data_IF_191846122562
#
_entry.id   IF_191846122562
#
_cell.length_a   1.000
_cell.length_b   1.000
_cell.length_c   1.000
_cell.angle_alpha   90.00
_cell.angle_beta   90.00
_cell.angle_gamma   90.00
#
_symmetry.space_group_name_H-M   'P 1'
#
loop_
_entity.id
_entity.type
_entity.pdbx_description
1 polymer ?
#
# COMPACT_ATOMS: atom_id res chain seq x y z
N UNK A 1 -14.48 -30.41 0.47
CA UNK A 1 -14.92 -28.93 0.13
C UNK A 1 -14.25 -27.37 0.61
N UNK A 2 -13.67 -27.05 0.22
CA UNK A 2 -13.66 -25.94 -1.02
C UNK A 2 -15.03 -25.17 -0.71
N UNK A 3 -14.91 -23.49 -0.51
CA UNK A 3 -15.87 -22.98 -0.61
C UNK A 3 -16.09 -22.42 0.60
N UNK A 4 -15.29 -20.99 1.02
CA UNK A 4 -15.68 -19.84 1.11
C UNK A 4 -15.54 -19.17 2.58
N UNK A 5 -14.64 -18.67 3.00
CA UNK A 5 -14.81 -17.80 4.20
C UNK A 5 -14.13 -16.34 3.48
N UNK A 6 -14.98 -15.77 2.91
CA UNK A 6 -15.19 -14.55 2.18
C UNK A 6 -15.08 -13.20 3.32
N UNK A 7 -14.14 -13.37 3.85
CA UNK A 7 -12.99 -12.57 4.87
C UNK A 7 -12.61 -11.40 4.08
N UNK A 8 -12.64 -10.12 4.32
CA UNK A 8 -11.88 -8.79 3.64
C UNK A 8 -10.59 -8.83 3.99
N UNK A 9 -10.03 -10.18 3.87
CA UNK A 9 -8.47 -10.36 4.16
C UNK A 9 -7.94 -9.34 3.42
N UNK A 10 -7.33 -8.41 4.29
CA UNK A 10 -6.60 -7.12 4.06
C UNK A 10 -5.63 -7.44 3.95
N UNK A 11 -5.03 -7.84 1.99
CA UNK A 11 -3.80 -8.73 2.04
C UNK A 11 -1.87 -8.15 2.60
N UNK A 12 -2.34 -8.44 3.84
CA UNK A 12 -1.09 -8.20 4.68
C UNK A 12 0.38 -8.05 4.09
N UNK A 13 0.89 -9.07 3.17
CA UNK A 13 2.05 -9.04 1.95
C UNK A 13 1.87 -8.10 1.26
N UNK A 14 0.87 -7.59 0.49
CA UNK A 14 0.66 -7.17 -0.35
C UNK A 14 0.81 -5.87 0.08
N UNK A 15 0.10 -5.29 1.22
CA UNK A 15 0.63 -4.12 2.32
C UNK A 15 1.99 -3.73 2.47
N UNK A 16 2.60 -5.19 2.80
CA UNK A 16 4.35 -4.91 2.87
C UNK A 16 4.81 -4.74 1.73
N UNK A 17 4.66 -5.01 0.75
CA UNK A 17 5.23 -4.74 -0.59
C UNK A 17 5.13 -3.25 -1.03
N UNK A 18 3.81 -3.21 -0.83
CA UNK A 18 3.53 -1.59 -1.56
C UNK A 18 4.48 -0.51 -0.46
N UNK A 19 4.28 -1.13 0.62
CA UNK A 19 5.31 0.02 1.79
C UNK A 19 6.57 -0.05 1.56
N UNK A 20 7.35 -1.05 0.80
CA UNK A 20 8.24 -1.21 0.79
C UNK A 20 8.99 -1.05 -0.45
N UNK A 21 8.14 -0.90 -1.48
CA UNK A 21 8.04 -0.15 -2.87
C UNK A 21 8.36 1.36 -2.99
N UNK A 22 7.18 2.06 -1.67
CA UNK A 22 7.31 3.24 -1.38
C UNK A 22 8.52 3.95 -0.96
N UNK A 23 8.79 3.18 0.29
CA UNK A 23 10.02 3.60 0.67
C UNK A 23 11.60 3.27 -0.12
N UNK A 24 11.99 2.81 -1.22
CA UNK A 24 12.51 2.64 -2.24
C UNK A 24 12.31 3.95 -3.05
N UNK A 25 11.29 4.32 -3.83
CA UNK A 25 11.23 5.37 -4.24
C UNK A 25 10.73 6.64 -3.36
N UNK A 26 11.19 6.63 -2.12
CA UNK A 26 11.21 8.05 -1.05
C UNK A 26 12.66 8.02 -1.08
N UNK A 27 13.37 6.80 -0.46
CA UNK A 27 14.82 7.21 -0.77
C UNK A 27 15.48 7.53 -1.84
N UNK A 28 14.93 7.03 -3.44
CA UNK A 28 15.36 7.92 -4.80
C UNK A 28 14.96 8.97 -4.45
N UNK A 29 13.90 10.11 -4.05
CA UNK A 29 14.09 11.35 -3.86
C UNK A 29 14.86 11.88 -3.01
N UNK A 30 15.47 11.15 -1.97
CA UNK A 30 16.60 11.69 -1.18
C UNK A 30 17.45 11.40 -1.65
N UNK A 31 17.81 10.22 -2.06
CA UNK A 31 19.74 9.99 -2.34
C UNK A 31 19.80 10.48 -3.76
N UNK A 32 18.99 10.35 -4.57
CA UNK A 32 18.94 10.64 -5.74
C UNK A 32 18.21 11.96 -6.16
N UNK A 33 18.74 13.12 -7.02
CA UNK A 33 18.14 13.93 -8.02
C UNK A 33 16.69 13.98 -8.62
N UNK A 34 16.06 12.70 -8.54
CA UNK A 34 15.13 11.77 -9.28
C UNK A 34 14.14 13.50 -9.17
N UNK A 35 13.72 13.85 -10.39
CA UNK A 35 12.56 14.70 -10.29
C UNK A 35 11.09 14.23 -9.20
N UNK A 36 10.18 14.57 -8.69
CA UNK A 36 9.13 14.39 -7.68
C UNK A 36 8.39 14.09 -8.87
N UNK A 37 8.27 14.37 -10.06
CA UNK A 37 7.43 13.97 -11.09
C UNK A 37 7.73 12.65 -12.04
N UNK A 38 8.96 12.41 -12.51
CA UNK A 38 9.20 11.31 -12.45
C UNK A 38 9.13 10.05 -11.65
N UNK A 39 8.96 10.06 -10.41
CA UNK A 39 8.94 9.29 -8.84
C UNK A 39 7.25 9.54 -9.15
N UNK A 40 6.54 10.21 -9.11
CA UNK A 40 5.45 10.16 -8.92
C UNK A 40 4.40 9.10 -10.24
N UNK A 41 5.11 9.62 -11.21
CA UNK A 41 4.85 8.34 -12.74
C UNK A 41 5.37 6.82 -12.29
N UNK A 42 6.12 6.64 -11.79
CA UNK A 42 6.58 5.53 -11.38
C UNK A 42 6.02 4.93 -10.37
N UNK A 43 5.65 5.55 -9.40
CA UNK A 43 4.77 5.16 -7.78
C UNK A 43 3.22 5.22 -8.22
N UNK A 44 2.92 5.81 -9.40
CA UNK A 44 1.51 5.26 -9.78
C UNK A 44 1.32 4.08 -10.55
N UNK A 45 2.25 3.97 -11.27
CA UNK A 45 2.44 2.73 -12.21
C UNK A 45 3.13 1.20 -11.16
N UNK A 46 3.47 1.15 -9.93
CA UNK A 46 3.52 0.32 -9.31
C UNK A 46 2.12 0.16 -8.44
N UNK A 47 1.85 1.23 -7.41
CA UNK A 47 0.32 1.04 -7.08
C UNK A 47 -0.74 0.56 -8.01
N UNK A 48 -0.80 0.96 -9.06
CA UNK A 48 -1.79 0.56 -9.70
C UNK A 48 -1.27 -1.21 -10.12
N UNK A 49 -0.52 -1.53 -10.63
CA UNK A 49 0.23 -3.01 -10.60
C UNK A 49 -0.62 -3.91 -9.40
N UNK A 50 -0.24 -3.37 -8.48
CA UNK A 50 -0.21 -4.14 -7.30
C UNK A 50 -2.09 -3.97 -7.37
N UNK A 51 -2.48 -2.61 -7.19
CA UNK A 51 -4.38 -2.76 -7.27
C UNK A 51 -4.65 -3.90 -8.38
N UNK A 52 -4.32 -4.16 -9.23
CA UNK A 52 -4.78 -5.00 -9.91
C UNK A 52 -4.70 -6.47 -9.68
N UNK A 53 -4.14 -6.66 -8.96
CA UNK A 53 -3.66 -8.53 -8.51
C UNK A 53 -4.83 -8.30 -7.18
N UNK A 54 -5.30 -7.62 -6.36
CA UNK A 54 -6.10 -7.60 -5.36
C UNK A 54 -7.43 -7.07 -5.22
N UNK A 55 -8.47 -7.59 -4.49
CA UNK A 55 -9.65 -7.81 -4.57
C UNK A 55 -10.37 -7.18 -3.49
N UNK A 56 -11.45 -6.18 -3.37
CA UNK A 56 -12.14 -5.43 -2.36
C UNK A 56 -11.37 -3.90 -2.16
N UNK A 57 -11.90 -3.71 -0.57
CA UNK A 57 -11.83 -2.26 -0.52
C UNK A 57 -10.51 -1.70 -0.31
N UNK A 58 -9.66 -2.49 -0.55
CA UNK A 58 -8.00 -2.48 -0.97
C UNK A 58 -8.14 -1.54 -1.88
N UNK A 59 -7.97 -2.35 -2.62
CA UNK A 59 -7.30 -2.09 -4.08
C UNK A 59 -8.11 -0.83 -4.71
N UNK A 60 -8.97 -0.48 -3.77
CA UNK A 60 -9.91 0.94 -4.35
C UNK A 60 -9.11 1.73 -3.73
N UNK A 61 -8.67 2.00 -2.37
CA UNK A 61 -8.12 2.32 -0.95
C UNK A 61 -6.46 3.07 -2.09
N UNK A 62 -6.21 1.93 -2.46
CA UNK A 62 -4.74 2.35 -3.63
C UNK A 62 -4.86 2.62 -4.53
N UNK A 63 -5.50 2.70 -5.46
CA UNK A 63 -5.89 3.17 -6.63
C UNK A 63 -6.18 4.79 -6.44
N UNK A 64 -7.02 4.81 -5.24
CA UNK A 64 -7.30 6.60 -4.84
C UNK A 64 -6.27 7.43 -4.77
N UNK A 65 -4.77 6.51 -4.02
CA UNK A 65 -3.94 6.91 -3.41
C UNK A 65 -2.99 7.25 -4.71
N UNK A 66 -3.16 6.51 -5.44
CA UNK A 66 -2.21 6.69 -7.01
C UNK A 66 -2.89 7.52 -7.87
N UNK A 67 -4.41 8.04 -7.78
CA UNK A 67 -4.85 8.57 -8.66
C UNK A 67 -4.59 10.41 -7.93
N UNK A 68 -4.59 10.33 -6.99
CA UNK A 68 -4.07 11.09 -5.88
C UNK A 68 -2.86 11.77 -6.60
N UNK A 69 -1.67 10.98 -6.57
CA UNK A 69 -0.38 11.18 -6.83
C UNK A 69 -0.12 11.49 -8.15
N UNK A 70 -1.18 10.81 -8.92
CA UNK A 70 -1.00 11.28 -10.66
C UNK A 70 -1.56 12.12 -11.10
N UNK A 71 -2.57 13.38 -10.20
CA UNK A 71 -3.71 14.49 -10.60
C UNK A 71 -2.70 15.42 -9.67
N UNK A 72 -1.91 15.32 -8.96
CA UNK A 72 -0.61 16.31 -8.18
C UNK A 72 0.15 16.60 -9.06
N UNK A 73 1.10 15.04 -9.79
CA UNK A 73 1.62 15.30 -11.32
C UNK A 73 3.45 15.25 -10.04
N UNK A 74 3.44 15.01 -8.83
CA UNK A 74 4.52 15.03 -8.92
C UNK A 74 4.48 14.46 -7.02
N UNK A 75 5.51 14.01 -6.75
CA UNK A 75 5.42 13.32 -5.13
C UNK A 75 6.58 13.68 -4.48
N UNK A 76 6.71 14.25 -3.32
CA UNK A 76 7.43 14.18 -1.94
C UNK A 76 7.93 13.05 -1.67
N UNK A 77 9.17 12.96 -1.36
CA UNK A 77 9.82 11.81 -0.05
C UNK A 77 8.90 11.92 1.14
N UNK A 78 8.41 12.99 1.75
CA UNK A 78 7.60 12.66 3.13
C UNK A 78 6.57 12.46 2.67
N UNK A 79 5.59 12.68 1.60
CA UNK A 79 4.57 12.10 1.31
C UNK A 79 4.13 10.42 1.40
N UNK A 80 5.36 10.22 0.66
CA UNK A 80 5.80 8.52 0.57
C UNK A 80 5.79 7.82 1.44
N UNK A 81 6.75 8.62 2.99
CA UNK A 81 6.94 8.14 3.94
C UNK A 81 5.76 7.73 4.70
N UNK A 82 4.49 8.84 4.71
CA UNK A 82 3.54 9.06 5.51
C UNK A 82 2.62 7.95 4.86
N UNK A 83 2.55 7.62 3.79
CA UNK A 83 2.00 6.87 2.87
C UNK A 83 2.39 5.32 3.56
N UNK A 84 3.95 4.93 3.67
CA UNK A 84 4.30 3.65 3.58
C UNK A 84 3.95 3.07 5.50
N UNK A 85 3.88 4.53 6.35
CA UNK A 85 3.84 4.55 7.62
C UNK A 85 1.68 3.75 7.95
N UNK A 86 1.39 4.78 6.70
CA UNK A 86 0.19 4.00 7.01
C UNK A 86 -0.19 2.67 5.96
N UNK A 87 0.19 1.94 5.48
CA UNK A 87 0.45 0.66 4.97
C UNK A 87 0.65 -0.18 5.71
N UNK A 88 1.88 0.27 6.91
CA UNK A 88 2.42 -0.60 7.67
C UNK A 88 1.23 -0.51 8.82
N UNK A 89 0.85 0.54 9.69
CA UNK A 89 0.14 0.42 10.62
C UNK A 89 -1.00 -0.59 10.44
N UNK A 90 -1.60 -0.18 8.79
CA UNK A 90 -3.01 -0.84 8.62
C UNK A 90 -2.56 -2.53 8.44
N UNK A 91 -1.19 -2.89 7.89
CA UNK A 91 -1.31 -4.33 7.99
C UNK A 91 -0.74 -4.87 9.65
N UNK A 92 0.20 -4.54 10.27
CA UNK A 92 0.15 -4.45 12.00
C UNK A 92 -1.69 -4.27 12.81
N UNK A 93 -2.32 -3.38 12.46
CA UNK A 93 -3.69 -3.79 12.76
C UNK A 93 -4.57 -5.02 12.49
N UNK A 94 -4.33 -5.37 10.93
CA UNK A 94 -4.59 -6.36 10.50
C UNK A 94 -4.43 -7.75 10.89
N UNK A 95 -2.98 -7.65 11.57
CA UNK A 95 -2.14 -9.00 11.97
C UNK A 95 -3.12 -8.73 13.53
N UNK A 96 -2.80 -8.06 14.23
CA UNK A 96 -3.39 -7.79 15.25
C UNK A 96 -4.80 -8.45 15.64
N UNK A 97 -5.81 -7.79 14.71
CA UNK A 97 -7.23 -8.45 14.88
C UNK A 97 -7.55 -9.76 13.98
N UNK A 98 -6.35 -10.14 13.42
CA UNK A 98 -6.25 -11.59 13.04
C UNK A 98 -6.02 -12.51 14.36
N UNK A 99 -4.86 -11.73 14.92
CA UNK A 99 -4.49 -12.80 16.43
C UNK A 99 -5.60 -12.49 17.60
N UNK A 100 -6.24 -11.50 17.65
CA UNK A 100 -7.29 -11.21 18.48
C UNK A 100 -8.78 -11.95 18.23
N UNK A 101 -8.97 -12.26 16.97
CA UNK A 101 -10.43 -13.27 16.20
C UNK A 101 -9.13 -14.75 16.12
N UNK A 102 -8.63 -15.16 16.19
CA UNK A 102 -8.19 -16.20 16.27
C UNK A 102 -7.81 -16.85 17.70
N UNK A 103 -8.15 -16.22 18.63
CA UNK A 103 -7.98 -16.47 20.24
C UNK A 103 -9.24 -16.54 20.55
N UNK A 104 -10.35 -16.46 20.14
CA UNK A 104 -12.16 -16.44 20.70
C UNK A 104 -12.42 -17.70 20.00
N UNK A 105 -11.61 -18.49 20.72
CA UNK A 105 -12.05 -20.33 20.51
C UNK A 105 -11.43 -20.92 21.90
N UNK A 106 -12.50 -20.63 23.02
CA UNK A 106 -12.15 -21.38 24.07
C UNK A 106 -13.27 -22.06 24.35
#
# INVERSE_FOLDING_TARGET
MIGTMTEIQWDMEAMRQTASILEGRADALRTKGASESGIATLVVTDITALAGRWRGPMADEITKHAEKISQAGSVSAETLDKLVAVYRSTADECDATEQQNGGFFV
#
